data_IF_628912089308
#
_entry.id   IF_628912089308
#
_cell.length_a   1.000
_cell.length_b   1.000
_cell.length_c   1.000
_cell.angle_alpha   90.00
_cell.angle_beta   90.00
_cell.angle_gamma   90.00
#
_symmetry.space_group_name_H-M   'P 1'
#
loop_
_entity.id
_entity.type
_entity.pdbx_description
1 polymer ?
#
# COMPACT_ATOMS: atom_id res chain seq x y z
N UNK A 1 25.41 1.41 35.86
CA UNK A 1 24.20 0.99 34.96
C UNK A 1 24.04 -0.39 35.51
N UNK A 2 22.82 -0.51 35.96
CA UNK A 2 22.43 -2.21 36.45
C UNK A 2 21.98 -3.46 35.06
N UNK A 3 21.66 -4.17 35.59
CA UNK A 3 21.30 -4.47 34.22
C UNK A 3 19.85 -4.77 33.24
N UNK A 4 18.81 -4.16 34.29
CA UNK A 4 17.85 -3.87 33.61
C UNK A 4 17.70 -2.76 32.96
N UNK A 5 18.71 -1.81 33.36
CA UNK A 5 18.33 -0.15 32.90
C UNK A 5 19.13 -0.58 31.47
N UNK A 6 20.28 -1.26 31.55
CA UNK A 6 21.29 -1.67 30.10
C UNK A 6 20.21 -2.30 29.30
N UNK A 7 19.26 -3.35 29.40
CA UNK A 7 18.60 -3.81 28.90
C UNK A 7 17.39 -3.11 28.26
N UNK A 8 16.65 -1.81 28.74
CA UNK A 8 16.12 -0.76 28.31
C UNK A 8 16.45 -0.11 27.16
N UNK A 9 18.08 0.28 27.33
CA UNK A 9 18.59 0.98 26.51
C UNK A 9 18.85 0.79 25.20
N UNK A 10 18.93 -0.66 25.20
CA UNK A 10 19.91 -1.60 24.02
C UNK A 10 19.08 -1.08 22.81
N UNK A 11 17.75 -1.28 22.61
CA UNK A 11 16.76 -0.14 21.13
C UNK A 11 17.23 0.98 21.23
N UNK A 12 17.21 1.97 21.95
CA UNK A 12 18.08 3.42 21.63
C UNK A 12 19.52 3.35 21.37
N UNK A 13 20.38 2.44 22.01
CA UNK A 13 21.74 2.42 21.53
C UNK A 13 21.86 1.89 19.73
N UNK A 14 21.04 1.16 19.76
CA UNK A 14 20.87 0.36 18.38
C UNK A 14 20.45 1.47 17.42
N UNK A 15 19.22 2.34 17.73
CA UNK A 15 18.95 3.29 16.48
C UNK A 15 19.63 5.03 17.01
N UNK A 16 20.97 4.76 17.75
CA UNK A 16 21.98 6.23 17.79
C UNK A 16 21.70 7.22 18.64
N UNK A 17 20.17 7.01 19.25
CA UNK A 17 18.98 7.73 20.08
C UNK A 17 19.82 8.49 20.96
N UNK A 18 20.75 7.59 21.69
CA UNK A 18 21.40 7.71 23.14
C UNK A 18 22.31 9.10 23.03
N UNK A 19 22.40 10.21 24.10
CA UNK A 19 23.16 10.89 24.54
C UNK A 19 24.81 10.14 24.68
N UNK A 20 25.46 11.32 25.30
CA UNK A 20 27.36 10.76 24.95
C UNK A 20 27.31 10.18 26.13
N UNK A 21 26.88 10.48 27.22
CA UNK A 21 27.02 9.96 28.84
C UNK A 21 26.61 8.50 28.53
N UNK A 22 25.17 8.22 28.24
CA UNK A 22 24.31 7.32 27.84
C UNK A 22 24.68 6.19 27.53
N UNK A 23 25.28 6.15 26.08
CA UNK A 23 26.38 5.40 24.77
C UNK A 23 27.09 4.62 25.57
N UNK A 24 28.39 5.91 26.00
CA UNK A 24 29.05 5.40 26.79
C UNK A 24 28.95 4.25 28.63
N UNK A 25 28.03 4.45 29.05
CA UNK A 25 27.82 3.82 30.53
C UNK A 25 27.18 2.40 29.60
N UNK A 26 26.07 2.34 28.37
CA UNK A 26 25.63 0.98 27.25
C UNK A 26 26.97 0.42 27.57
N UNK A 27 27.94 0.96 26.30
CA UNK A 27 29.12 0.38 25.76
C UNK A 27 30.19 -0.47 27.11
N UNK A 28 30.12 0.45 28.20
CA UNK A 28 31.20 0.25 29.33
C UNK A 28 30.18 -1.17 29.83
N UNK A 29 28.83 -1.29 29.99
CA UNK A 29 28.16 -2.33 30.23
C UNK A 29 28.55 -3.48 29.54
N UNK A 30 27.98 -3.64 28.00
CA UNK A 30 28.47 -4.63 27.31
C UNK A 30 29.44 -5.07 27.06
N UNK A 31 31.01 -4.32 27.59
CA UNK A 31 32.18 -4.75 27.51
C UNK A 31 32.19 -5.63 28.36
N UNK A 32 31.26 -6.36 29.69
CA UNK A 32 31.45 -6.92 30.47
C UNK A 32 30.31 -7.74 30.85
N UNK A 33 29.12 -7.62 29.91
CA UNK A 33 28.15 -8.27 30.28
C UNK A 33 27.91 -9.37 28.92
N UNK A 34 27.84 -10.79 29.07
CA UNK A 34 27.73 -11.81 27.87
C UNK A 34 26.00 -11.63 27.76
N UNK A 35 25.18 -11.57 28.89
CA UNK A 35 23.57 -11.19 28.24
C UNK A 35 23.59 -10.84 27.54
N UNK A 36 23.98 -9.13 27.82
CA UNK A 36 23.16 -7.90 27.29
C UNK A 36 23.87 -8.07 25.74
N UNK A 37 24.86 -8.85 25.45
CA UNK A 37 25.70 -8.72 23.61
C UNK A 37 24.74 -9.75 23.62
N UNK A 38 24.32 -10.64 23.91
CA UNK A 38 23.58 -11.83 23.22
C UNK A 38 22.31 -11.14 22.76
N UNK A 39 21.66 -10.58 23.67
CA UNK A 39 20.42 -9.73 23.39
C UNK A 39 20.55 -8.50 21.96
N UNK A 40 21.66 -8.03 22.29
CA UNK A 40 21.81 -7.21 21.07
C UNK A 40 22.40 -7.25 20.47
N UNK A 41 22.76 -8.65 20.09
CA UNK A 41 23.19 -9.34 18.56
C UNK A 41 21.22 -10.00 18.06
N UNK A 42 20.65 -10.48 18.92
CA UNK A 42 19.36 -10.71 18.51
C UNK A 42 18.65 -9.79 18.21
N UNK A 43 18.71 -8.48 18.63
CA UNK A 43 18.09 -7.00 18.63
C UNK A 43 18.88 -6.46 16.80
N UNK A 44 19.96 -7.17 16.57
CA UNK A 44 20.71 -6.80 15.52
C UNK A 44 20.09 -7.77 14.26
N UNK A 45 19.74 -8.79 14.57
CA UNK A 45 19.46 -9.91 13.85
C UNK A 45 17.76 -9.77 13.44
N UNK A 46 17.36 -9.11 13.98
CA UNK A 46 16.01 -8.65 14.23
C UNK A 46 15.60 -7.76 13.18
N UNK A 47 16.65 -6.37 13.92
CA UNK A 47 16.76 -5.22 12.99
C UNK A 47 17.66 -5.22 11.28
N UNK A 48 18.00 -6.12 11.19
CA UNK A 48 18.65 -6.60 9.88
C UNK A 48 17.51 -7.28 8.83
N UNK A 49 16.84 -8.24 9.43
CA UNK A 49 15.40 -8.70 9.20
C UNK A 49 14.78 -8.07 8.79
N UNK A 50 13.64 -6.72 9.45
CA UNK A 50 13.21 -5.70 9.09
C UNK A 50 14.05 -5.13 8.02
N UNK A 51 14.90 -4.39 7.99
CA UNK A 51 15.66 -3.32 7.51
C UNK A 51 16.71 -4.17 5.94
N UNK A 52 16.44 -5.27 6.12
CA UNK A 52 17.19 -6.09 4.59
C UNK A 52 15.62 -6.36 4.04
N UNK A 53 14.80 -6.29 3.98
CA UNK A 53 13.19 -6.62 3.83
C UNK A 53 13.13 -7.74 3.04
N UNK A 54 13.34 -8.67 4.11
CA UNK A 54 13.04 -10.21 3.79
C UNK A 54 13.14 -10.60 2.41
N UNK A 55 14.28 -11.16 2.37
CA UNK A 55 15.10 -11.48 0.62
C UNK A 55 14.25 -12.25 -0.54
N UNK A 56 13.54 -12.69 -0.05
CA UNK A 56 12.21 -12.85 -0.48
C UNK A 56 11.07 -12.21 -1.67
N UNK A 57 11.17 -10.45 -0.79
CA UNK A 57 10.91 -9.53 -1.39
C UNK A 57 11.72 -8.41 -1.11
N UNK A 58 12.80 -8.33 -2.22
CA UNK A 58 13.74 -7.56 -2.58
C UNK A 58 13.45 -6.23 -3.17
N UNK A 59 12.59 -5.93 -2.84
CA UNK A 59 11.49 -4.74 -3.85
C UNK A 59 11.50 -3.27 -2.68
N UNK A 60 11.48 -2.15 -2.96
CA UNK A 60 11.18 -1.34 -2.24
C UNK A 60 9.42 -1.32 -1.67
N UNK A 61 9.43 -1.03 -0.42
CA UNK A 61 8.35 -1.32 0.46
C UNK A 61 7.37 -0.23 -0.44
N UNK A 62 5.97 -0.55 -0.35
CA UNK A 62 5.18 0.79 -0.79
C UNK A 62 4.74 1.61 0.44
N UNK A 63 5.00 2.75 -0.13
CA UNK A 63 5.11 4.07 1.47
C UNK A 63 2.97 3.58 1.47
N UNK A 64 2.24 4.50 2.80
CA UNK A 64 1.36 3.94 3.05
C UNK A 64 0.25 5.24 1.77
N UNK A 65 1.10 6.38 1.41
CA UNK A 65 0.43 6.82 0.24
C UNK A 65 0.31 5.86 -1.08
N UNK A 66 1.16 5.51 -1.23
CA UNK A 66 1.15 4.17 -2.85
C UNK A 66 0.13 3.53 -2.28
N UNK A 67 0.36 3.12 -0.72
CA UNK A 67 -0.87 1.72 -0.95
C UNK A 67 -2.36 2.38 -1.50
N UNK A 68 -2.63 4.06 -0.58
CA UNK A 68 -4.19 4.50 -0.67
C UNK A 68 -3.98 5.13 -2.13
N UNK A 69 -3.46 5.20 -2.81
CA UNK A 69 -2.88 5.91 -4.43
C UNK A 69 -3.71 4.06 -5.07
N UNK A 70 -3.41 3.00 -4.93
CA UNK A 70 -3.49 1.62 -5.72
C UNK A 70 -4.83 1.85 -5.49
N UNK A 71 -5.89 2.15 -4.74
CA UNK A 71 -7.36 2.11 -4.96
C UNK A 71 -7.38 3.66 -5.72
N UNK A 72 -7.33 4.58 -5.97
CA UNK A 72 -7.76 5.22 -6.74
C UNK A 72 -7.80 5.33 -8.59
N UNK A 73 -9.11 5.67 -8.48
CA UNK A 73 -9.72 5.26 -9.44
C UNK A 73 -8.63 6.20 -10.83
N UNK A 74 -8.25 7.23 -10.70
CA UNK A 74 -7.66 8.47 -11.42
C UNK A 74 -6.47 7.80 -11.97
N UNK A 75 -5.90 6.69 -11.36
CA UNK A 75 -4.75 6.28 -11.69
C UNK A 75 -3.07 7.01 -11.35
N UNK A 76 -3.58 7.42 -10.32
CA UNK A 76 -2.77 8.37 -9.40
C UNK A 76 -1.25 7.74 -9.40
N UNK A 77 -0.79 6.86 -10.17
CA UNK A 77 0.38 5.68 -9.56
C UNK A 77 0.62 5.40 -11.29
N UNK A 78 1.54 5.19 -11.61
CA UNK A 78 2.03 4.78 -12.69
C UNK A 78 2.32 2.98 -13.12
N UNK A 79 1.52 2.74 -13.73
CA UNK A 79 1.45 1.32 -14.29
C UNK A 79 2.30 0.57 -13.94
N UNK A 80 3.92 0.58 -14.05
CA UNK A 80 4.80 -0.02 -13.44
C UNK A 80 5.16 -0.50 -12.14
N UNK A 81 4.55 0.75 -11.14
CA UNK A 81 4.84 0.84 -9.87
C UNK A 81 3.54 -0.04 -9.55
N UNK A 82 2.29 0.04 -10.03
CA UNK A 82 0.51 -0.45 -9.52
C UNK A 82 1.26 -1.76 -9.21
N UNK A 83 1.84 -2.53 -11.20
CA UNK A 83 2.35 -3.73 -10.54
C UNK A 83 2.93 -4.58 -9.88
N UNK A 84 4.03 -3.50 -9.42
CA UNK A 84 5.27 -3.70 -7.98
C UNK A 84 3.96 -4.48 -6.94
N UNK A 85 3.81 -2.90 -6.71
CA UNK A 85 2.77 -2.78 -5.35
C UNK A 85 1.98 -4.17 -5.43
N UNK A 86 1.40 -4.44 -6.21
CA UNK A 86 0.59 -5.64 -6.41
C UNK A 86 1.12 -7.05 -6.22
N UNK A 87 2.19 -7.05 -6.96
CA UNK A 87 3.24 -8.08 -6.72
C UNK A 87 3.63 -7.97 -5.07
N UNK A 88 3.97 -7.10 -4.42
CA UNK A 88 4.67 -7.09 -2.91
C UNK A 88 3.53 -7.28 -1.72
N UNK A 89 2.07 -6.49 -2.48
CA UNK A 89 0.91 -7.07 -1.35
C UNK A 89 0.75 -8.78 -1.95
N UNK A 90 0.55 -9.68 -2.44
CA UNK A 90 0.84 -10.85 -2.62
C UNK A 90 2.04 -11.93 -1.66
N UNK A 91 3.37 -10.99 -1.88
CA UNK A 91 4.00 -11.62 -1.21
C UNK A 91 4.43 -11.22 0.37
N UNK A 92 4.25 -10.11 0.82
CA UNK A 92 4.17 -9.53 2.24
C UNK A 92 2.50 -9.56 2.69
N UNK A 93 2.63 -10.45 4.20
CA UNK A 93 1.29 -11.12 4.30
C UNK A 93 0.93 -9.11 5.15
N UNK A 94 2.05 -8.44 6.18
CA UNK A 94 1.74 -7.33 6.44
C UNK A 94 0.66 -6.29 5.91
N UNK A 95 1.48 -6.20 4.89
CA UNK A 95 1.05 -5.22 3.78
C UNK A 95 -0.51 -5.77 3.31
N UNK A 96 -0.43 -6.91 2.79
CA UNK A 96 -2.07 -7.53 2.60
C UNK A 96 -3.01 -7.07 3.73
N UNK A 97 -2.50 -7.44 5.29
CA UNK A 97 -3.53 -7.09 6.34
C UNK A 97 -3.46 -5.17 5.99
N UNK A 98 -2.91 -4.73 5.88
CA UNK A 98 -2.85 -2.84 6.20
C UNK A 98 -3.84 -2.81 4.86
N UNK A 99 -3.44 -2.96 3.57
CA UNK A 99 -4.18 -2.78 2.85
C UNK A 99 -5.88 -3.79 2.31
N UNK A 100 -6.12 -3.72 3.61
CA UNK A 100 -7.43 -4.51 3.88
C UNK A 100 -8.57 -3.85 4.59
N UNK A 101 -7.22 -3.35 5.59
CA UNK A 101 -8.06 -2.85 6.62
C UNK A 101 -8.55 -1.02 6.11
N UNK A 102 -7.07 -0.74 5.06
CA UNK A 102 -7.54 0.38 4.62
C UNK A 102 -8.77 0.79 3.42
N UNK A 103 -8.81 0.03 2.54
CA UNK A 103 -9.62 -0.55 1.50
C UNK A 103 -11.14 0.20 1.95
N UNK A 104 -12.28 -0.59 2.87
CA UNK A 104 -13.11 0.20 3.28
C UNK A 104 -13.26 1.90 3.98
N UNK A 105 -12.39 2.40 4.30
CA UNK A 105 -12.39 3.34 4.95
C UNK A 105 -11.99 4.74 3.85
N UNK A 106 -11.19 3.95 2.28
CA UNK A 106 -10.82 4.78 1.35
C UNK A 106 -12.02 5.53 0.67
N UNK A 107 -12.03 6.91 -0.23
CA UNK A 107 -13.61 7.00 -0.89
C UNK A 107 -13.91 5.94 -1.57
N UNK A 108 -15.33 5.16 -1.88
CA UNK A 108 -15.56 4.53 -2.99
C UNK A 108 -15.28 5.59 -4.47
N UNK A 109 -14.88 4.93 -5.19
CA UNK A 109 -15.27 5.90 -6.54
C UNK A 109 -16.55 6.26 -6.43
N UNK A 110 -16.98 7.28 -6.66
CA UNK A 110 -18.34 7.69 -6.87
C UNK A 110 -18.47 6.99 -8.44
N UNK A 111 -19.44 5.79 -8.50
CA UNK A 111 -19.78 5.42 -9.68
C UNK A 111 -19.96 6.91 -10.44
N UNK A 112 -19.07 7.20 -11.54
CA UNK A 112 -19.65 7.81 -12.20
C UNK A 112 -20.93 7.55 -12.99
N UNK A 113 -21.95 7.67 -12.38
CA UNK A 113 -23.05 7.10 -13.43
C UNK A 113 -22.80 7.03 -14.61
N UNK A 114 -23.08 5.90 -15.82
CA UNK A 114 -22.88 6.34 -16.61
C UNK A 114 -23.37 7.76 -17.28
N UNK A 115 -22.29 8.55 -17.68
CA UNK A 115 -22.32 9.66 -18.02
C UNK A 115 -23.60 9.76 -18.62
N UNK A 116 -24.59 10.88 -18.62
CA UNK A 116 -25.74 11.43 -19.29
C UNK A 116 -25.83 11.24 -20.66
N UNK A 117 -24.54 11.34 -21.87
CA UNK A 117 -24.28 11.36 -22.89
C UNK A 117 -24.63 10.04 -22.92
N UNK A 118 -24.57 8.74 -22.60
CA UNK A 118 -24.55 7.92 -23.31
C UNK A 118 -26.03 7.51 -23.17
N UNK A 119 -26.51 7.43 -22.03
CA UNK A 119 -28.43 7.81 -22.32
C UNK A 119 -29.08 8.35 -23.32
N UNK A 120 -28.53 9.95 -23.98
CA UNK A 120 -28.69 10.65 -24.53
C UNK A 120 -28.92 10.11 -26.08
N UNK A 121 -27.33 9.37 -26.31
CA UNK A 121 -27.27 8.77 -27.52
C UNK A 121 -27.69 7.68 -27.96
N UNK A 122 -28.09 6.71 -27.07
CA UNK A 122 -28.88 5.41 -26.82
C UNK A 122 -30.25 5.90 -27.38
N UNK A 123 -30.91 7.09 -26.45
CA UNK A 123 -32.15 7.35 -27.05
C UNK A 123 -32.22 8.16 -28.29
N UNK A 124 -31.30 8.80 -28.85
CA UNK A 124 -31.15 9.50 -30.28
C UNK A 124 -31.39 8.57 -31.20
N UNK A 125 -30.55 7.31 -30.78
CA UNK A 125 -30.32 5.87 -31.59
C UNK A 125 -31.67 5.59 -31.66
N UNK A 126 -32.52 5.56 -30.58
CA UNK A 126 -33.75 4.56 -30.51
C UNK A 126 -34.51 5.36 -31.41
N UNK A 127 -34.85 6.75 -30.93
CA UNK A 127 -35.65 7.64 -31.78
C UNK A 127 -35.35 7.31 -33.66
N UNK A 128 -34.00 7.57 -33.87
CA UNK A 128 -33.94 7.70 -35.04
C UNK A 128 -34.81 6.09 -35.72
N UNK A 129 -34.32 4.49 -34.85
CA UNK A 129 -35.39 3.41 -35.82
C UNK A 129 -36.74 3.68 -35.50
N UNK A 130 -37.06 4.25 -34.24
CA UNK A 130 -38.61 4.45 -34.53
C UNK A 130 -39.30 5.19 -35.69
N UNK A 131 -38.58 6.58 -35.77
CA UNK A 131 -38.87 7.38 -37.13
C UNK A 131 -38.91 6.68 -38.38
N UNK A 132 -37.52 6.15 -38.30
CA UNK A 132 -37.19 5.19 -39.74
C UNK A 132 -38.26 4.45 -40.15
N UNK A 133 -38.19 3.22 -39.26
CA UNK A 133 -39.29 1.85 -39.10
C UNK A 133 -41.10 2.73 -39.79
N UNK A 134 -41.33 4.15 -38.92
CA UNK A 134 -42.74 4.20 -39.17
C UNK A 134 -42.77 4.37 -40.46
N UNK A 135 -41.36 5.62 -41.19
CA UNK A 135 -41.73 5.83 -42.52
C UNK A 135 -41.36 5.10 -43.76
N UNK A 136 -40.32 3.94 -43.71
CA UNK A 136 -40.94 2.91 -44.21
C UNK A 136 -41.81 1.90 -44.51
N UNK A 137 -42.35 1.95 -43.80
CA UNK A 137 -43.67 1.24 -43.73
C UNK A 137 -44.75 2.26 -44.76
N UNK A 138 -44.74 3.09 -44.14
CA UNK A 138 -45.61 3.70 -45.22
C UNK A 138 -45.50 3.68 -46.95
N UNK A 139 -44.19 3.49 -47.38
CA UNK A 139 -43.69 2.99 -48.49
C UNK A 139 -44.00 2.10 -49.20
N UNK A 140 -44.14 0.69 -48.40
CA UNK A 140 -44.61 -0.58 -48.85
C UNK A 140 -45.95 -0.79 -48.79
N UNK A 141 -46.98 -0.02 -48.47
CA UNK A 141 -48.50 0.08 -48.61
C UNK A 141 -48.67 0.90 -50.06
N UNK A 142 -47.82 1.74 -50.50
CA UNK A 142 -48.23 2.20 -52.19
C UNK A 142 -47.88 1.51 -53.12
N UNK A 143 -47.11 0.87 -53.07
CA UNK A 143 -46.49 -0.08 -54.41
C UNK A 143 -47.22 -1.66 -54.49
#
# INVERSE_FOLDING_TARGET
MNHDEAKLLLSDWLLEELDADRRRAVDAHLAVCAECRELLAGLRTLRAELAGGHPAVGGEHPTADELVATFDPAGALPTPRMAAIALHLRDCAACAEEARVLRPLLPRPRRQFAHPAYLAAALLVLVAVLVGWRWGALWRVGA
#
